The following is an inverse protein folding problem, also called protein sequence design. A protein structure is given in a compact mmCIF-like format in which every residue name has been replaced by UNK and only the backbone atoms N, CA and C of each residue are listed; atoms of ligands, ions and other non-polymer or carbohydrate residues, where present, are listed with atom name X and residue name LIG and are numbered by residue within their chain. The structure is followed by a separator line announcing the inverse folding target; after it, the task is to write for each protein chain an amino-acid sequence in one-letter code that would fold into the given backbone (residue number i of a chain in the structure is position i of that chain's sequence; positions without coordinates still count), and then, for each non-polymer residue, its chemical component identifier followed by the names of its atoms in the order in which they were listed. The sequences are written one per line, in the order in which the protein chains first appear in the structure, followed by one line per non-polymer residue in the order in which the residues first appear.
data_IF_276602261198
#
_entry.id   IF_276602261198
#
_cell.length_a   1.000
_cell.length_b   1.000
_cell.length_c   1.000
_cell.angle_alpha   90.00
_cell.angle_beta   90.00
_cell.angle_gamma   90.00
#
_symmetry.space_group_name_H-M   'P 1'
#
loop_
_entity.id
_entity.type
_entity.pdbx_description
1 polymer ?
#
# COMPACT_ATOMS: atom_id res chain seq x y z
N UNK A 1 36.42 5.28 -51.76
CA UNK A 1 37.96 5.81 -50.64
C UNK A 1 37.58 4.07 -50.13
N UNK A 2 38.90 3.39 -49.63
CA UNK A 2 39.23 1.86 -49.84
C UNK A 2 39.03 2.07 -48.43
N UNK A 3 38.83 0.38 -48.08
CA UNK A 3 38.78 0.18 -46.58
C UNK A 3 39.63 -0.04 -46.02
N UNK A 4 40.02 0.53 -45.16
CA UNK A 4 41.48 0.65 -44.25
C UNK A 4 41.62 -0.22 -43.19
N UNK A 5 43.13 -1.10 -43.42
CA UNK A 5 42.78 -1.70 -41.93
C UNK A 5 42.98 -1.28 -40.67
N UNK A 6 42.40 -2.55 -40.04
CA UNK A 6 41.53 -1.78 -38.37
C UNK A 6 42.36 -2.94 -37.42
N UNK A 7 42.93 -2.84 -36.39
CA UNK A 7 43.42 -3.08 -35.47
C UNK A 7 42.32 -4.52 -34.66
N UNK A 8 42.80 -5.47 -34.45
CA UNK A 8 41.79 -6.07 -33.72
C UNK A 8 41.92 -5.96 -31.70
N UNK A 9 41.48 -4.76 -31.98
CA UNK A 9 41.41 -4.24 -30.40
C UNK A 9 39.96 -3.50 -30.21
N UNK A 10 40.04 -3.03 -29.16
CA UNK A 10 38.28 -2.85 -28.80
C UNK A 10 38.69 -1.40 -29.37
N UNK A 11 37.46 -1.01 -29.75
CA UNK A 11 37.76 0.49 -30.69
C UNK A 11 37.30 0.88 -29.08
N UNK A 12 37.77 2.11 -28.98
CA UNK A 12 37.05 3.28 -28.08
C UNK A 12 36.17 4.46 -27.64
N UNK A 13 36.12 4.54 -29.28
CA UNK A 13 35.40 5.90 -29.46
C UNK A 13 33.86 5.25 -30.08
N UNK A 14 33.04 5.39 -28.95
CA UNK A 14 31.99 5.14 -28.78
C UNK A 14 31.23 5.29 -30.23
N UNK A 15 30.99 5.86 -30.81
CA UNK A 15 30.32 6.44 -32.48
C UNK A 15 31.04 5.07 -33.33
N UNK A 16 32.08 5.42 -33.48
CA UNK A 16 32.68 4.36 -34.69
C UNK A 16 32.81 2.68 -33.85
N UNK A 17 32.75 2.11 -32.80
CA UNK A 17 32.38 1.90 -32.03
C UNK A 17 30.92 1.08 -32.55
N UNK A 18 29.49 1.80 -32.29
CA UNK A 18 28.19 1.10 -32.53
C UNK A 18 28.52 1.41 -33.92
N UNK A 19 28.85 2.25 -35.08
CA UNK A 19 28.98 1.86 -36.41
C UNK A 19 29.71 0.77 -36.68
N UNK A 20 30.46 0.42 -36.26
CA UNK A 20 31.29 -1.00 -36.87
C UNK A 20 30.39 -1.92 -35.85
N UNK A 21 30.18 -1.70 -34.86
CA UNK A 21 29.10 -2.91 -34.61
C UNK A 21 28.13 -3.35 -35.77
N UNK A 22 27.09 -2.61 -35.86
CA UNK A 22 26.18 -2.52 -36.95
C UNK A 22 26.92 -3.47 -37.97
N UNK A 23 27.83 -2.86 -38.50
CA UNK A 23 28.23 -3.17 -39.71
C UNK A 23 29.02 -4.60 -39.49
N UNK A 24 29.25 -4.98 -38.52
CA UNK A 24 29.92 -6.52 -38.47
C UNK A 24 28.73 -7.31 -38.01
N UNK A 25 28.15 -6.79 -37.35
CA UNK A 25 26.82 -7.56 -36.91
C UNK A 25 25.92 -7.71 -38.23
N UNK A 26 25.59 -7.09 -39.02
CA UNK A 26 24.94 -7.15 -40.34
C UNK A 26 25.72 -8.53 -41.26
N UNK A 27 26.75 -8.12 -41.13
CA UNK A 27 27.81 -9.21 -42.32
C UNK A 27 28.08 -10.49 -41.79
N UNK A 28 28.15 -10.42 -40.51
CA UNK A 28 28.18 -11.99 -39.64
C UNK A 28 26.87 -12.43 -40.18
N UNK A 29 25.49 -12.17 -39.64
CA UNK A 29 24.33 -12.52 -39.86
C UNK A 29 23.88 -12.68 -41.30
N UNK A 30 24.63 -12.21 -42.27
CA UNK A 30 24.75 -13.01 -43.86
C UNK A 30 25.76 -14.26 -43.88
N UNK A 31 26.60 -13.98 -43.26
CA UNK A 31 27.54 -15.17 -43.00
C UNK A 31 27.17 -16.41 -42.67
N UNK A 32 26.36 -16.15 -41.52
CA UNK A 32 25.69 -17.29 -40.92
C UNK A 32 24.19 -17.93 -41.65
N UNK A 33 23.92 -16.64 -42.08
CA UNK A 33 22.81 -17.36 -43.21
C UNK A 33 23.69 -18.08 -44.34
N UNK A 34 24.42 -17.58 -45.23
CA UNK A 34 25.04 -18.45 -46.32
C UNK A 34 25.43 -19.44 -45.90
N UNK A 35 26.12 -19.89 -44.67
CA UNK A 35 26.48 -21.26 -44.20
C UNK A 35 25.05 -22.25 -43.77
N UNK A 36 24.35 -21.41 -43.23
CA UNK A 36 23.17 -21.88 -42.75
C UNK A 36 22.21 -23.00 -44.35
N UNK A 37 22.12 -21.90 -45.01
CA UNK A 37 21.73 -22.82 -46.77
C UNK A 37 22.86 -23.24 -47.29
N UNK A 38 24.17 -23.89 -47.49
CA UNK A 38 24.77 -24.07 -48.42
C UNK A 38 25.24 -25.45 -47.20
N UNK A 39 25.04 -25.41 -46.12
CA UNK A 39 25.57 -26.65 -45.69
C UNK A 39 24.33 -26.83 -44.99
N UNK A 40 23.14 -26.55 -44.81
CA UNK A 40 21.74 -27.06 -44.48
C UNK A 40 21.90 -27.41 -42.45
N UNK A 41 23.17 -26.10 -42.43
CA UNK A 41 23.26 -26.13 -41.00
C UNK A 41 22.29 -25.18 -40.12
N UNK A 42 21.92 -25.65 -38.90
CA UNK A 42 21.02 -24.47 -37.75
C UNK A 42 22.19 -23.66 -37.77
N UNK A 43 21.77 -22.56 -37.85
CA UNK A 43 23.31 -21.77 -37.24
C UNK A 43 22.22 -20.21 -36.40
N UNK A 44 22.99 -20.70 -35.01
CA UNK A 44 22.11 -19.33 -34.13
C UNK A 44 23.06 -18.09 -33.59
N UNK A 45 22.76 -17.32 -33.32
CA UNK A 45 24.03 -16.03 -33.07
C UNK A 45 23.70 -15.05 -31.84
N UNK A 46 23.89 -14.86 -30.74
CA UNK A 46 23.75 -14.27 -29.90
C UNK A 46 24.90 -12.85 -29.48
N UNK A 47 24.03 -11.47 -29.63
CA UNK A 47 24.74 -10.89 -29.59
C UNK A 47 23.96 -9.63 -28.65
N UNK A 48 24.87 -9.64 -27.37
CA UNK A 48 24.40 -8.63 -26.21
C UNK A 48 25.22 -7.52 -26.66
N UNK A 49 24.97 -6.43 -26.63
CA UNK A 49 25.91 -4.80 -26.53
C UNK A 49 26.20 -4.88 -24.38
N UNK A 50 27.07 -4.07 -24.41
CA UNK A 50 27.58 -3.87 -22.51
C UNK A 50 26.51 -3.32 -21.84
N UNK A 51 25.41 -2.44 -22.32
CA UNK A 51 24.80 -2.00 -21.70
C UNK A 51 23.65 -1.86 -22.53
N UNK A 52 23.10 -2.93 -22.58
CA UNK A 52 21.32 -2.64 -23.29
C UNK A 52 20.75 -3.89 -23.47
N UNK A 53 19.51 -4.11 -23.69
CA UNK A 53 18.84 -5.37 -23.73
C UNK A 53 18.69 -5.91 -24.96
N UNK A 54 19.18 -7.46 -25.05
CA UNK A 54 18.90 -8.33 -25.98
C UNK A 54 18.02 -8.00 -26.82
N UNK A 55 18.59 -7.40 -28.27
CA UNK A 55 17.71 -7.30 -28.79
C UNK A 55 18.15 -8.48 -30.37
N UNK A 56 17.34 -9.57 -30.13
CA UNK A 56 17.75 -10.65 -30.92
C UNK A 56 16.89 -10.60 -32.16
N UNK A 57 17.11 -10.53 -33.69
CA UNK A 57 16.55 -10.32 -35.04
C UNK A 57 16.94 -11.37 -35.86
N UNK A 58 16.05 -12.49 -35.70
CA UNK A 58 15.06 -13.25 -36.50
C UNK A 58 14.63 -14.53 -36.08
N UNK A 59 13.02 -14.71 -36.49
CA UNK A 59 12.48 -15.30 -36.12
C UNK A 59 12.64 -16.10 -34.36
N UNK A 60 11.06 -16.06 -33.67
CA UNK A 60 10.91 -16.29 -32.73
C UNK A 60 11.13 -17.99 -32.60
N UNK A 61 10.78 -18.82 -33.71
CA UNK A 61 10.28 -19.68 -34.01
C UNK A 61 12.14 -20.55 -34.10
N UNK A 62 13.35 -20.29 -34.56
CA UNK A 62 14.19 -20.85 -34.65
C UNK A 62 15.41 -20.41 -33.79
N UNK A 63 15.06 -19.78 -32.87
CA UNK A 63 16.20 -19.49 -31.77
C UNK A 63 15.78 -19.95 -30.73
N UNK A 64 14.41 -20.23 -30.26
CA UNK A 64 13.92 -21.36 -29.55
C UNK A 64 14.32 -22.36 -29.51
N UNK A 65 13.99 -23.02 -31.19
CA UNK A 65 14.35 -24.52 -31.36
C UNK A 65 15.92 -24.58 -31.34
N UNK A 66 16.76 -23.32 -31.62
CA UNK A 66 18.27 -23.56 -31.24
C UNK A 66 18.56 -23.71 -30.11
N UNK A 67 17.78 -22.88 -29.04
CA UNK A 67 18.41 -22.63 -27.75
C UNK A 67 17.77 -24.17 -27.22
N UNK A 68 16.68 -25.14 -27.54
CA UNK A 68 16.25 -26.11 -26.77
C UNK A 68 17.04 -27.18 -27.96
N UNK A 69 18.06 -27.39 -28.81
CA UNK A 69 18.94 -27.94 -29.41
C UNK A 69 19.86 -27.95 -28.55
N UNK A 70 20.45 -26.81 -28.62
CA UNK A 70 22.13 -26.34 -27.34
C UNK A 70 21.91 -26.77 -26.25
N UNK A 71 20.57 -26.52 -25.43
CA UNK A 71 19.94 -27.25 -23.99
C UNK A 71 20.07 -28.59 -24.29
N UNK A 72 19.88 -29.31 -24.97
CA UNK A 72 19.72 -30.74 -25.38
C UNK A 72 21.23 -31.55 -25.62
N UNK A 73 21.73 -31.31 -26.68
CA UNK A 73 23.06 -31.22 -27.41
C UNK A 73 24.23 -30.83 -26.03
N UNK A 74 24.40 -29.82 -25.30
CA UNK A 74 24.70 -29.44 -23.73
C UNK A 74 24.92 -30.47 -22.95
N UNK A 75 23.73 -30.88 -22.40
CA UNK A 75 22.98 -31.61 -22.02
C UNK A 75 24.23 -33.27 -22.26
N UNK A 76 24.04 -33.51 -23.21
CA UNK A 76 24.16 -34.72 -24.16
C UNK A 76 26.36 -34.64 -23.82
N UNK A 77 26.60 -33.33 -24.17
CA UNK A 77 28.18 -33.21 -24.59
C UNK A 77 28.94 -33.12 -22.61
N UNK A 78 28.19 -33.06 -21.90
CA UNK A 78 28.27 -32.70 -20.38
C UNK A 78 28.49 -34.07 -19.64
N UNK A 79 27.29 -35.21 -20.49
CA UNK A 79 27.66 -36.42 -19.92
C UNK A 79 29.40 -37.24 -20.50
N UNK A 80 29.91 -36.48 -21.49
CA UNK A 80 30.92 -37.45 -22.23
C UNK A 80 32.50 -36.60 -21.78
N UNK A 81 32.11 -35.24 -20.94
CA UNK A 81 33.55 -34.55 -20.22
C UNK A 81 33.54 -34.00 -18.75
N UNK A 82 34.42 -34.81 -18.02
CA UNK A 82 34.97 -34.94 -16.90
C UNK A 82 34.65 -33.93 -15.47
N UNK A 83 34.67 -34.29 -14.27
CA UNK A 83 33.77 -33.99 -13.31
C UNK A 83 33.24 -33.22 -12.17
N UNK A 84 32.24 -33.22 -11.31
CA UNK A 84 31.65 -32.86 -10.28
C UNK A 84 31.34 -31.35 -9.49
N UNK A 85 31.77 -29.89 -10.48
CA UNK A 85 31.42 -29.12 -9.67
C UNK A 85 30.18 -28.44 -10.85
N UNK A 86 30.37 -28.26 -11.91
CA UNK A 86 29.34 -27.41 -12.48
C UNK A 86 27.47 -27.68 -12.66
N UNK A 87 27.64 -29.59 -12.72
CA UNK A 87 26.38 -30.15 -13.09
C UNK A 87 25.77 -30.37 -11.52
N UNK A 88 26.36 -30.12 -10.84
CA UNK A 88 25.45 -30.17 -9.20
C UNK A 88 24.67 -28.84 -8.97
N UNK A 89 25.06 -27.27 -9.80
CA UNK A 89 24.60 -26.25 -9.38
C UNK A 89 23.35 -26.50 -10.33
N UNK A 90 23.51 -26.60 -11.61
CA UNK A 90 22.54 -26.57 -12.93
C UNK A 90 21.28 -27.84 -12.31
N UNK A 91 21.70 -28.97 -12.32
CA UNK A 91 20.88 -29.66 -11.80
C UNK A 91 19.90 -29.68 -10.81
N UNK A 92 20.66 -29.15 -9.24
CA UNK A 92 20.08 -28.42 -8.19
C UNK A 92 18.79 -27.36 -8.46
N UNK A 93 19.21 -26.40 -9.26
CA UNK A 93 18.41 -25.58 -9.66
C UNK A 93 17.00 -25.79 -10.26
N UNK A 94 17.01 -27.28 -11.23
CA UNK A 94 16.31 -28.10 -12.07
C UNK A 94 15.11 -28.59 -11.26
N UNK A 95 15.81 -29.44 -9.86
CA UNK A 95 15.00 -29.95 -9.38
C UNK A 95 14.53 -29.03 -8.29
N UNK A 96 15.14 -28.32 -7.29
CA UNK A 96 14.59 -27.25 -6.79
C UNK A 96 13.14 -26.53 -7.55
N UNK A 97 13.34 -25.94 -8.86
CA UNK A 97 12.52 -25.68 -9.71
C UNK A 97 11.22 -26.29 -9.48
N UNK A 98 11.10 -27.37 -9.82
CA UNK A 98 10.64 -28.86 -10.18
C UNK A 98 9.59 -29.15 -8.29
N UNK A 99 10.50 -28.97 -7.66
CA UNK A 99 9.88 -29.50 -6.43
C UNK A 99 9.04 -28.30 -5.87
N UNK A 100 9.56 -27.16 -6.44
CA UNK A 100 8.86 -25.63 -5.77
C UNK A 100 6.98 -25.64 -6.49
N UNK A 101 7.74 -26.25 -8.28
CA UNK A 101 6.36 -26.18 -8.65
C UNK A 101 5.50 -26.71 -8.39
N UNK A 102 5.88 -28.12 -7.89
CA UNK A 102 4.75 -28.89 -7.48
C UNK A 102 3.93 -28.62 -5.97
N UNK A 103 4.81 -28.20 -5.44
CA UNK A 103 4.38 -27.73 -4.30
C UNK A 103 3.19 -26.48 -4.15
N UNK A 104 3.60 -25.77 -5.21
CA UNK A 104 2.56 -24.41 -6.01
C UNK A 104 1.25 -25.46 -6.52
N UNK A 105 1.33 -26.25 -7.59
CA UNK A 105 0.23 -27.11 -7.84
C UNK A 105 -0.43 -27.92 -6.27
N UNK A 106 -0.23 -28.15 -5.65
CA UNK A 106 -0.50 -28.78 -4.58
C UNK A 106 -1.44 -28.10 -3.73
N UNK A 107 -0.93 -26.35 -3.30
CA UNK A 107 -1.30 -25.75 -2.60
C UNK A 107 -2.96 -24.64 -3.27
N UNK A 108 -2.38 -24.85 -4.71
CA UNK A 108 -3.51 -24.22 -5.30
C UNK A 108 -4.41 -25.44 -5.50
N UNK A 109 -4.36 -26.83 -6.02
CA UNK A 109 -5.28 -27.66 -5.66
C UNK A 109 -6.27 -27.66 -4.59
N UNK A 110 -5.44 -27.73 -3.47
CA UNK A 110 -5.82 -27.69 -2.15
C UNK A 110 -6.60 -26.24 -1.81
N UNK A 111 -6.39 -25.34 -2.29
CA UNK A 111 -7.30 -24.28 -1.91
C UNK A 111 -8.63 -23.84 -2.98
N UNK A 112 -8.57 -24.92 -3.92
CA UNK A 112 -9.75 -25.61 -4.58
C UNK A 112 -10.63 -26.19 -4.25
N UNK A 113 -10.11 -27.20 -3.29
CA UNK A 113 -10.71 -28.32 -2.25
C UNK A 113 -11.61 -27.75 -1.41
N UNK A 114 -10.76 -26.23 -0.92
CA UNK A 114 -11.14 -25.63 0.33
C UNK A 114 -12.52 -24.78 -0.08
N UNK A 115 -12.43 -24.24 -1.17
CA UNK A 115 -13.68 -23.89 -1.86
C UNK A 115 -14.59 -24.55 -2.36
N UNK A 116 -14.40 -25.39 -1.99
CA UNK A 116 -15.76 -26.51 -2.98
C UNK A 116 -15.20 -27.28 -4.52
N UNK A 117 -14.76 -27.02 -4.95
CA UNK A 117 -14.08 -26.85 -6.14
C UNK A 117 -13.01 -28.35 -6.78
N UNK A 118 -13.25 -28.88 -7.56
CA UNK A 118 -12.44 -30.05 -8.20
C UNK A 118 -13.12 -31.43 -7.56
N UNK A 119 -14.13 -31.63 -6.46
CA UNK A 119 -14.17 -32.73 -5.44
C UNK A 119 -14.12 -34.11 -6.05
N UNK A 120 -14.36 -34.28 -7.07
CA UNK A 120 -14.97 -35.47 -7.95
C UNK A 120 -14.32 -36.61 -7.93
N UNK A 121 -12.80 -36.23 -7.85
CA UNK A 121 -11.27 -37.39 -7.75
C UNK A 121 -11.12 -37.51 -6.52
N UNK A 122 -11.65 -36.97 -5.71
CA UNK A 122 -11.36 -36.80 -3.79
C UNK A 122 -12.34 -38.44 -3.25
N UNK A 123 -11.27 -38.95 -2.66
CA UNK A 123 -12.26 -40.09 -1.75
C UNK A 123 -13.17 -39.73 -0.76
N UNK A 124 -14.04 -40.42 -0.22
CA UNK A 124 -14.92 -40.16 1.02
C UNK A 124 -14.26 -39.72 2.36
N UNK A 125 -13.22 -40.57 2.50
CA UNK A 125 -12.51 -40.28 3.59
C UNK A 125 -11.62 -38.59 4.02
N UNK A 126 -11.14 -38.79 2.40
CA UNK A 126 -10.08 -37.19 2.26
C UNK A 126 -11.33 -36.50 2.48
N UNK A 127 -12.29 -36.46 2.01
CA UNK A 127 -13.75 -35.29 2.23
C UNK A 127 -13.92 -35.34 3.16
N UNK A 128 -14.21 -36.27 4.26
CA UNK A 128 -14.71 -36.08 5.80
C UNK A 128 -13.52 -35.22 6.38
N UNK A 129 -12.05 -35.75 6.23
CA UNK A 129 -11.32 -35.22 6.74
C UNK A 129 -11.22 -33.37 6.56
N UNK A 130 -11.81 -33.22 5.53
CA UNK A 130 -11.73 -31.94 4.85
C UNK A 130 -13.00 -30.65 5.37
N UNK A 131 -14.46 -31.68 5.55
CA UNK A 131 -15.31 -30.94 6.18
C UNK A 131 -14.69 -30.88 7.48
N UNK A 132 -14.04 -31.86 8.43
CA UNK A 132 -14.04 -31.43 9.26
C UNK A 132 -12.82 -30.41 9.92
N UNK A 133 -12.24 -30.41 8.95
CA UNK A 133 -10.93 -29.49 8.72
C UNK A 133 -11.46 -28.02 9.17
N UNK A 134 -12.86 -27.59 8.09
CA UNK A 134 -13.52 -26.17 7.48
C UNK A 134 -13.84 -26.13 8.70
N UNK A 135 -14.75 -27.07 9.24
CA UNK A 135 -15.66 -27.15 10.70
C UNK A 135 -15.02 -26.51 11.58
N UNK A 136 -14.05 -26.85 12.29
CA UNK A 136 -13.10 -26.21 13.15
C UNK A 136 -12.21 -25.24 12.57
N UNK A 137 -11.71 -25.35 11.72
CA UNK A 137 -10.96 -23.66 11.65
C UNK A 137 -12.54 -22.33 11.67
N UNK A 138 -13.61 -22.92 11.49
CA UNK A 138 -14.68 -21.93 11.16
C UNK A 138 -15.07 -21.64 12.41
N UNK A 139 -14.82 -22.40 13.41
CA UNK A 139 -15.69 -22.58 15.04
C UNK A 139 -14.30 -21.74 14.90
N UNK A 140 -12.91 -21.61 15.16
CA UNK A 140 -12.06 -20.86 15.86
C UNK A 140 -11.72 -19.76 15.40
N UNK A 141 -12.41 -19.20 14.03
CA UNK A 141 -12.33 -17.81 12.99
C UNK A 141 -13.54 -17.43 14.12
N UNK A 142 -14.62 -17.87 14.37
CA UNK A 142 -15.97 -17.30 14.58
C UNK A 142 -15.46 -16.97 16.14
N UNK A 143 -15.41 -17.82 16.91
CA UNK A 143 -14.71 -17.55 18.12
C UNK A 143 -13.60 -15.97 18.45
N UNK A 144 -12.76 -15.83 17.50
CA UNK A 144 -11.80 -14.64 17.47
C UNK A 144 -12.82 -13.73 17.30
N UNK A 145 -13.37 -13.77 16.08
CA UNK A 145 -14.13 -12.63 15.51
C UNK A 145 -14.90 -12.26 16.90
N UNK A 146 -15.74 -13.07 17.59
CA UNK A 146 -16.34 -12.79 18.39
C UNK A 146 -15.40 -12.02 19.80
N UNK A 147 -15.08 -12.54 20.04
CA UNK A 147 -14.13 -12.11 21.40
C UNK A 147 -12.99 -10.80 20.97
N UNK A 148 -12.91 -10.62 19.92
CA UNK A 148 -12.46 -8.70 19.08
C UNK A 148 -14.20 -7.82 19.40
N UNK A 149 -14.77 -8.63 18.75
CA UNK A 149 -15.84 -7.82 19.25
C UNK A 149 -16.47 -7.54 20.50
N UNK A 150 -16.60 -8.47 21.34
CA UNK A 150 -16.75 -8.00 22.69
C UNK A 150 -15.45 -7.26 23.68
N UNK A 151 -13.84 -7.20 23.19
CA UNK A 151 -13.17 -6.03 23.18
C UNK A 151 -13.56 -4.59 22.86
N UNK A 152 -13.96 -4.50 21.65
CA UNK A 152 -14.25 -3.68 21.74
C UNK A 152 -15.37 -3.10 21.63
N UNK A 153 -16.56 -3.66 21.97
CA UNK A 153 -17.68 -3.13 23.17
C UNK A 153 -17.03 -2.68 24.38
N UNK A 154 -16.16 -3.40 24.73
CA UNK A 154 -16.18 -2.97 26.80
C UNK A 154 -14.98 -2.03 26.43
N UNK A 155 -14.10 -2.20 25.06
CA UNK A 155 -13.31 -0.50 25.08
C UNK A 155 -14.12 0.51 24.86
N UNK A 156 -15.23 0.46 24.09
CA UNK A 156 -16.09 2.07 23.95
C UNK A 156 -17.01 1.73 25.38
N UNK A 157 -17.44 0.90 26.12
CA UNK A 157 -18.30 1.12 27.01
C UNK A 157 -17.21 2.35 27.93
N UNK A 158 -16.29 1.90 28.16
CA UNK A 158 -15.65 2.25 29.14
C UNK A 158 -15.32 4.26 28.48
N UNK A 159 -14.60 4.29 27.34
CA UNK A 159 -14.87 5.56 26.68
C UNK A 159 -16.35 6.00 27.12
N UNK A 160 -17.15 5.84 26.98
CA UNK A 160 -18.52 6.35 27.09
C UNK A 160 -18.93 6.75 28.68
N UNK A 161 -18.41 6.01 29.58
CA UNK A 161 -18.42 6.21 31.14
C UNK A 161 -17.15 7.32 31.19
N UNK A 162 -15.84 7.27 31.16
CA UNK A 162 -15.51 8.18 31.02
C UNK A 162 -15.74 9.55 30.97
N UNK A 163 -16.24 9.70 28.90
CA UNK A 163 -16.66 10.79 29.00
C UNK A 163 -18.02 11.27 29.37
N UNK A 164 -19.10 10.92 30.11
CA UNK A 164 -19.99 11.24 30.83
C UNK A 164 -19.44 11.58 32.35
N UNK A 165 -18.38 11.17 32.58
CA UNK A 165 -18.37 11.54 34.00
C UNK A 165 -17.10 13.13 33.90
N UNK A 166 -16.67 13.00 32.74
CA UNK A 166 -16.17 14.63 32.38
C UNK A 166 -17.09 15.51 31.87
N UNK A 167 -18.14 15.21 31.39
CA UNK A 167 -19.31 16.11 30.93
C UNK A 167 -19.89 16.43 32.54
N UNK A 168 -20.21 15.17 33.21
CA UNK A 168 -20.94 15.50 34.70
C UNK A 168 -19.86 16.61 35.35
N UNK A 169 -18.80 16.77 35.54
CA UNK A 169 -17.82 17.56 36.05
C UNK A 169 -18.01 18.65 35.33
N UNK A 170 -17.60 19.15 34.56
CA UNK A 170 -17.85 20.48 33.60
C UNK A 170 -19.49 20.91 33.54
N UNK A 171 -20.32 20.12 34.01
CA UNK A 171 -21.83 20.65 33.64
C UNK A 171 -21.51 21.37 35.42
N UNK A 172 -21.19 20.38 36.66
CA UNK A 172 -20.86 21.08 37.79
C UNK A 172 -20.54 22.34 37.86
N UNK A 173 -19.12 22.54 37.09
CA UNK A 173 -18.32 23.78 37.20
C UNK A 173 -18.56 24.98 36.57
N UNK A 174 -20.13 24.64 35.48
CA UNK A 174 -20.48 25.42 34.81
C UNK A 174 -21.63 26.01 35.84
N UNK A 175 -22.52 25.11 36.72
CA UNK A 175 -23.22 25.77 37.09
C UNK A 175 -22.58 26.62 38.50
N UNK A 176 -21.19 26.28 39.39
CA UNK A 176 -21.00 26.62 40.50
C UNK A 176 -20.15 28.40 40.02
N UNK A 177 -19.82 28.06 38.14
CA UNK A 177 -19.46 29.33 38.02
C UNK A 177 -20.57 30.60 37.67
N UNK A 178 -21.49 30.09 37.59
CA UNK A 178 -23.03 30.91 37.37
C UNK A 178 -23.29 31.33 38.53
N UNK A 179 -23.47 30.58 39.97
CA UNK A 179 -23.89 30.89 41.04
C UNK A 179 -23.16 31.99 41.45
N UNK A 180 -21.81 31.58 41.11
CA UNK A 180 -20.72 32.80 41.68
C UNK A 180 -21.14 34.51 40.90
N UNK A 181 -20.98 34.24 39.45
CA UNK A 181 -21.47 35.72 38.57
C UNK A 181 -22.94 36.16 39.55
N UNK A 182 -23.71 35.26 39.87
CA UNK A 182 -25.27 35.90 40.06
C UNK A 182 -24.87 36.19 41.39
N UNK A 183 -24.22 35.58 42.23
CA UNK A 183 -24.08 36.78 43.42
C UNK A 183 -23.71 37.97 43.78
N UNK A 184 -22.05 37.45 42.94
CA UNK A 184 -21.67 38.96 42.77
C UNK A 184 -22.48 39.99 41.60
N UNK A 185 -23.02 39.50 40.98
CA UNK A 185 -24.34 40.67 40.03
C UNK A 185 -25.14 40.92 41.26
N UNK A 186 -25.67 40.33 42.27
CA UNK A 186 -26.57 40.91 43.32
C UNK A 186 -25.56 41.75 44.22
N UNK A 187 -24.47 41.71 44.57
CA UNK A 187 -23.84 42.60 45.66
C UNK A 187 -23.57 43.89 44.97
N UNK A 188 -23.28 43.69 43.65
CA UNK A 188 -23.26 45.28 42.68
C UNK A 188 -24.48 46.15 42.85
N UNK A 189 -25.78 45.14 42.31
CA UNK A 189 -26.86 46.15 42.56
C UNK A 189 -27.17 46.42 44.22
N UNK A 190 -26.98 45.85 45.28
CA UNK A 190 -27.06 46.12 46.36
C UNK A 190 -26.17 47.86 46.27
N UNK A 191 -25.24 47.43 46.50
CA UNK A 191 -24.14 48.44 46.17
C UNK A 191 -24.36 49.85 45.68
N UNK A 192 -25.15 49.77 44.16
CA UNK A 192 -26.01 50.60 43.44
C UNK A 192 -27.05 51.38 43.99
N UNK A 193 -27.88 50.41 44.69
CA UNK A 193 -29.29 50.71 45.23
C UNK A 193 -28.79 51.46 47.14
N UNK A 194 -27.95 51.05 46.82
CA UNK A 194 -27.39 52.32 48.10
C UNK A 194 -26.69 54.02 47.95
N UNK A 195 -26.68 53.90 46.79
CA UNK A 195 -26.09 55.26 46.18
C UNK A 195 -27.54 56.05 45.75
N UNK A 196 -28.74 55.44 45.90
CA UNK A 196 -29.73 56.17 45.16
C UNK A 196 -30.74 56.27 45.81
N UNK A 197 -30.88 56.81 47.27
CA UNK A 197 -31.50 56.84 48.29
C UNK A 197 -31.40 58.43 48.68
N UNK A 198 -31.65 59.54 48.26
CA UNK A 198 -31.92 60.88 48.94
C UNK A 198 -33.30 61.59 48.21
N UNK A 199 -34.48 61.61 47.86
CA UNK A 199 -35.41 62.58 47.57
C UNK A 199 -34.62 64.06 47.83
N UNK A 200 -34.00 64.81 46.92
CA UNK A 200 -34.07 66.36 47.29
C UNK A 200 -35.56 66.65 47.29
N UNK A 201 -35.78 67.95 48.49
CA UNK A 201 -36.88 68.47 48.73
C UNK A 201 -36.55 69.97 48.06
N UNK A 202 -37.78 69.81 46.97
CA UNK A 202 -37.87 71.20 46.33
C UNK A 202 -38.52 72.45 47.23
N UNK A 203 -37.86 73.73 47.17
CA UNK A 203 -38.16 74.60 48.30
C UNK A 203 -39.74 75.21 48.43
N UNK A 204 -40.23 75.37 49.44
CA UNK A 204 -41.43 76.04 49.54
C UNK A 204 -40.92 77.38 49.51
N UNK A 205 -41.62 78.12 49.14
CA UNK A 205 -41.95 79.58 48.86
C UNK A 205 -42.84 80.12 50.12
N UNK A 206 -42.95 80.47 51.35
CA UNK A 206 -44.21 80.75 51.88
C UNK A 206 -44.45 82.46 51.84
N UNK A 207 -45.75 82.72 51.75
CA UNK A 207 -45.88 83.91 51.60
C UNK A 207 -47.23 84.43 52.38
N UNK A 208 -46.85 84.79 53.81
CA UNK A 208 -47.67 85.81 54.85
C UNK A 208 -46.80 86.88 55.30
N UNK A 209 -47.22 87.93 55.30
CA UNK A 209 -48.29 89.24 55.17
C UNK A 209 -48.39 90.18 55.02
N UNK A 210 -49.22 90.65 54.43
CA UNK A 210 -49.46 92.20 54.44
C UNK A 210 -50.94 92.71 53.23
N UNK A 211 -52.10 92.81 54.11
CA UNK A 211 -52.94 93.55 54.68
C UNK A 211 -53.04 94.58 53.10
N UNK A 212 -54.10 94.30 51.82
CA UNK A 212 -55.61 95.40 51.76
C UNK A 212 -55.16 96.72 51.77
N UNK A 213 -56.06 97.60 50.98
CA UNK A 213 -57.09 97.40 49.57
C UNK A 213 -56.91 98.71 48.98
N UNK A 214 -58.02 98.71 47.82
CA UNK A 214 -58.03 99.66 47.19
C UNK A 214 -57.89 100.58 45.86
N UNK A 215 -59.06 100.67 44.77
CA UNK A 215 -59.11 101.33 43.58
C UNK A 215 -59.31 100.35 42.41
N UNK A 216 -60.17 99.93 41.95
CA UNK A 216 -61.18 100.49 41.04
C UNK A 216 -61.05 101.37 39.65
N UNK A 217 -61.70 100.30 39.06
CA UNK A 217 -62.40 101.09 38.04
C UNK A 217 -61.61 101.86 36.64
N UNK A 218 -61.73 101.34 35.73
CA UNK A 218 -61.49 102.05 34.11
C UNK A 218 -61.35 101.01 33.06
#
# INVERSE_FOLDING_TARGET
MGRGRVEMKRIENKINRQVTFSKRRAGLLKKAHEISILCDAEVSLLSSPIRGNCSSTKSESCMEKVLEHYERYSYAEKQLKVPDSHVNAQTNWSVEYSRLKAKIELLERNQRHYLGEDLESISIKELQNLEQQLDTSLKHIRSRKNQLMHESLNHLQRKEKEILEENSMLAKQIRERESILRTHQNQSEQQNRSHHVAPQPQPQLNPYMASSPFLNMG
#
